data_IF_032687600386
#
_entry.id   IF_032687600386
#
_cell.length_a   1.000
_cell.length_b   1.000
_cell.length_c   1.000
_cell.angle_alpha   90.00
_cell.angle_beta   90.00
_cell.angle_gamma   90.00
#
_symmetry.space_group_name_H-M   'P 1'
#
loop_
_entity.id
_entity.type
_entity.pdbx_description
1 polymer ?
#
# COMPACT_ATOMS: atom_id res chain seq x y z
N UNK A 1 -20.09 -7.96 -7.21
CA UNK A 1 -20.37 -8.21 -5.66
C UNK A 1 -19.28 -7.55 -5.13
N UNK A 2 -19.13 -7.45 -3.34
CA UNK A 2 -18.29 -6.77 -2.89
C UNK A 2 -17.27 -7.77 -2.88
N UNK A 3 -15.65 -7.98 -2.29
CA UNK A 3 -14.65 -8.92 -1.62
C UNK A 3 -15.31 -8.72 0.08
N UNK A 4 -15.57 -10.36 0.14
CA UNK A 4 -16.09 -10.68 1.52
C UNK A 4 -14.83 -9.78 2.42
N UNK A 5 -15.27 -9.11 3.48
CA UNK A 5 -14.73 -8.77 4.63
C UNK A 5 -14.14 -9.66 5.29
N UNK A 6 -13.05 -9.99 5.26
CA UNK A 6 -11.54 -10.96 5.98
C UNK A 6 -11.32 -10.61 6.70
N UNK A 7 -11.30 -10.94 7.93
CA UNK A 7 -10.24 -10.35 9.16
C UNK A 7 -9.11 -10.94 9.36
N UNK A 8 -8.30 -10.16 9.56
CA UNK A 8 -6.57 -10.88 9.18
C UNK A 8 -5.88 -11.32 10.42
N UNK A 9 -6.36 -11.79 11.37
CA UNK A 9 -6.07 -13.01 12.60
C UNK A 9 -4.53 -12.98 12.18
N UNK A 10 -4.30 -13.85 10.68
CA UNK A 10 -3.26 -14.33 9.80
C UNK A 10 -2.97 -13.22 8.45
N UNK A 11 -3.34 -12.62 8.35
CA UNK A 11 -3.72 -11.61 6.80
C UNK A 11 -2.94 -10.48 6.97
N UNK A 12 -1.81 -10.65 7.59
CA UNK A 12 -0.69 -9.24 8.37
C UNK A 12 -0.41 -8.68 7.11
N UNK A 13 1.04 -7.38 6.65
CA UNK A 13 2.10 -7.63 6.18
C UNK A 13 2.65 -7.51 7.14
N UNK A 14 4.42 -8.14 6.77
CA UNK A 14 5.49 -7.54 7.51
C UNK A 14 6.14 -7.19 6.58
N UNK A 15 6.70 -6.02 6.37
CA UNK A 15 7.50 -5.47 5.71
C UNK A 15 8.75 -5.89 5.34
N UNK A 16 8.84 -6.80 3.76
CA UNK A 16 10.40 -7.52 3.54
C UNK A 16 11.71 -6.32 3.39
N UNK A 17 11.36 -5.06 3.53
CA UNK A 17 12.24 -4.39 2.91
C UNK A 17 11.56 -2.75 3.59
N UNK A 18 12.91 -1.58 4.29
CA UNK A 18 12.27 -0.98 4.70
C UNK A 18 12.07 0.21 4.11
N UNK A 19 10.87 0.31 3.21
CA UNK A 19 10.07 1.39 2.36
C UNK A 19 9.10 1.28 2.50
N UNK A 20 8.59 2.57 1.68
CA UNK A 20 6.78 2.10 1.94
C UNK A 20 6.10 1.55 0.41
N UNK A 21 7.17 1.39 -0.51
CA UNK A 21 6.65 0.86 -1.53
C UNK A 21 6.23 -1.01 -1.39
N UNK A 22 6.86 -0.74 -0.36
CA UNK A 22 6.27 -2.57 0.20
C UNK A 22 5.38 -2.85 0.49
N UNK A 23 4.48 -1.87 1.23
CA UNK A 23 3.37 -2.19 1.43
C UNK A 23 2.36 -1.45 0.43
N UNK A 24 2.58 -1.05 -0.37
CA UNK A 24 2.05 -0.09 -1.40
C UNK A 24 1.98 -1.39 -2.20
N UNK A 25 3.19 -1.93 -3.27
CA UNK A 25 2.60 -2.63 -4.37
C UNK A 25 2.16 -3.99 -4.05
N UNK A 26 2.74 -4.95 -3.10
CA UNK A 26 1.82 -5.93 -3.12
C UNK A 26 0.59 -6.23 -2.82
N UNK A 27 0.07 -5.21 -1.90
CA UNK A 27 -1.48 -5.66 -0.74
C UNK A 27 -2.57 -4.53 -1.06
N UNK A 28 -1.98 -3.37 -2.17
CA UNK A 28 -2.57 -2.11 -2.01
C UNK A 28 -2.69 -1.33 -3.40
N UNK A 29 -1.86 -1.72 -4.02
CA UNK A 29 -1.64 -1.39 -5.64
C UNK A 29 -2.28 -2.58 -6.53
N UNK A 30 -2.34 -2.03 -8.03
CA UNK A 30 -3.26 -2.75 -8.72
C UNK A 30 -2.37 -3.95 -9.14
N UNK A 31 -0.82 -3.93 -9.38
CA UNK A 31 -0.06 -5.19 -9.41
C UNK A 31 -0.17 -6.14 -8.54
N UNK A 32 -0.62 -6.06 -7.65
CA UNK A 32 -1.08 -7.01 -6.20
C UNK A 32 -2.78 -7.52 -6.73
N UNK A 33 -3.56 -6.66 -7.27
CA UNK A 33 -4.59 -6.95 -7.77
C UNK A 33 -4.77 -7.58 -8.87
N UNK A 34 -4.12 -8.96 -8.61
CA UNK A 34 -4.46 -10.19 -9.68
C UNK A 34 -4.83 -11.78 -8.83
N UNK A 35 -5.20 -12.50 -10.30
CA UNK A 35 -5.45 -13.75 -9.74
C UNK A 35 -4.19 -14.52 -8.84
N UNK A 36 -4.19 -14.70 -7.61
CA UNK A 36 -2.78 -15.27 -6.72
C UNK A 36 -2.02 -14.31 -6.47
N UNK A 37 -2.48 -12.97 -6.51
CA UNK A 37 -1.83 -11.56 -5.85
C UNK A 37 -2.12 -11.77 -4.42
N UNK A 38 -1.41 -10.91 -3.75
CA UNK A 38 -1.67 -10.42 -2.14
C UNK A 38 -3.03 -9.48 -1.68
N UNK A 39 -3.19 -8.97 -2.55
CA UNK A 39 -4.19 -7.20 -2.25
C UNK A 39 -5.49 -8.11 -2.67
N UNK A 40 -5.67 -8.63 -1.59
CA UNK A 40 -7.30 -9.62 -1.19
C UNK A 40 -8.29 -8.48 -1.25
N UNK A 41 -8.47 -7.02 -1.17
CA UNK A 41 -9.21 -6.08 -1.13
C UNK A 41 -9.82 -6.05 -2.72
N UNK A 42 -9.10 -6.89 -3.67
CA UNK A 42 -9.13 -6.33 -5.03
C UNK A 42 -8.86 -4.64 -5.55
N UNK A 43 -8.20 -3.96 -4.38
CA UNK A 43 -8.36 -2.14 -4.81
C UNK A 43 -7.28 -2.01 -5.73
N UNK A 44 -7.86 -1.59 -6.57
CA UNK A 44 -7.10 -0.74 -7.77
C UNK A 44 -7.57 0.84 -8.17
N UNK A 45 -6.58 1.58 -7.89
CA UNK A 45 -6.57 2.68 -8.26
C UNK A 45 -5.62 3.78 -9.05
N UNK A 46 -6.33 3.53 -10.27
CA UNK A 46 -5.00 3.76 -11.07
C UNK A 46 -4.16 5.36 -11.35
N UNK A 47 -4.88 5.92 -10.45
CA UNK A 47 -4.70 7.34 -10.25
C UNK A 47 -3.17 7.37 -8.99
N UNK A 48 -3.71 6.82 -8.12
CA UNK A 48 -2.72 6.27 -7.15
C UNK A 48 -1.43 5.49 -7.10
N UNK A 49 -1.72 4.58 -8.07
CA UNK A 49 -0.57 3.91 -8.89
C UNK A 49 0.27 4.77 -9.55
N UNK A 50 -0.17 5.64 -10.68
CA UNK A 50 0.48 6.45 -11.07
C UNK A 50 1.50 7.52 -10.51
N UNK A 51 0.78 8.18 -8.99
CA UNK A 51 1.69 8.36 -7.85
C UNK A 51 2.56 7.52 -7.46
N UNK A 52 2.01 6.66 -7.32
CA UNK A 52 3.25 5.72 -6.34
C UNK A 52 4.29 5.31 -6.95
N UNK A 53 4.20 5.15 -8.38
CA UNK A 53 5.13 5.24 -9.47
C UNK A 53 6.18 6.53 -9.47
N UNK A 54 5.75 7.28 -9.30
CA UNK A 54 6.30 8.92 -8.98
C UNK A 54 6.99 8.82 -8.17
N UNK A 55 6.48 8.81 -6.66
CA UNK A 55 6.99 8.70 -5.43
C UNK A 55 8.01 7.69 -5.25
N UNK A 56 8.05 6.30 -6.19
CA UNK A 56 9.08 5.52 -6.33
C UNK A 56 10.08 5.56 -7.02
N UNK A 57 9.93 6.25 -7.83
CA UNK A 57 11.33 6.84 -8.99
C UNK A 57 12.09 8.26 -8.06
N UNK A 58 11.68 8.66 -7.10
CA UNK A 58 12.73 9.64 -6.60
C UNK A 58 13.17 8.78 -5.35
N UNK A 59 15.03 8.49 -6.12
CA UNK A 59 15.84 7.73 -5.83
C UNK A 59 17.12 8.68 -5.04
N UNK A 60 17.03 9.89 -5.54
CA UNK A 60 17.66 10.71 -4.75
C UNK A 60 17.75 10.83 -3.07
N UNK A 61 18.99 10.86 -2.28
CA UNK A 61 18.49 10.81 -0.71
C UNK A 61 18.15 12.29 -0.50
N UNK A 62 18.40 12.97 -0.90
CA UNK A 62 18.11 14.73 -1.05
C UNK A 62 16.52 15.30 -0.86
N UNK A 63 16.32 14.38 -1.54
CA UNK A 63 14.60 14.50 -1.87
C UNK A 63 13.93 13.42 -0.92
N UNK A 64 14.53 12.76 -0.15
CA UNK A 64 13.77 12.11 0.64
C UNK A 64 12.49 12.29 1.50
N UNK A 65 12.71 13.76 2.01
CA UNK A 65 11.69 14.31 2.27
C UNK A 65 10.44 14.92 1.60
N UNK A 66 10.75 15.16 0.38
CA UNK A 66 9.87 15.37 -0.90
C UNK A 66 8.88 13.40 -0.92
N UNK A 67 9.42 12.46 -0.79
CA UNK A 67 9.26 11.10 -1.15
C UNK A 67 8.60 10.97 -0.57
N UNK A 68 8.82 11.43 1.17
CA UNK A 68 7.91 10.59 2.35
C UNK A 68 6.69 11.36 2.49
N UNK A 69 6.54 13.14 2.03
CA UNK A 69 5.11 13.55 1.96
C UNK A 69 4.31 12.78 0.89
N UNK A 70 5.01 12.57 -0.14
CA UNK A 70 4.08 11.82 -1.67
C UNK A 70 3.56 10.47 -0.95
N UNK A 71 4.22 9.62 -0.43
CA UNK A 71 4.06 9.20 0.25
C UNK A 71 2.84 8.65 0.75
N UNK A 72 3.18 9.81 2.29
CA UNK A 72 1.91 9.88 3.43
C UNK A 72 0.58 10.46 2.85
N UNK A 73 1.04 11.17 1.64
CA UNK A 73 -0.55 11.40 1.28
C UNK A 73 -1.23 10.61 0.04
N UNK A 74 -0.26 9.26 -0.54
CA UNK A 74 -1.14 8.16 -1.25
C UNK A 74 -1.13 7.46 0.08
N UNK A 75 -1.12 7.40 1.36
CA UNK A 75 -1.81 6.57 2.14
C UNK A 75 -2.85 7.04 2.78
N UNK A 76 -2.84 8.79 2.81
CA UNK A 76 -4.02 9.26 3.14
C UNK A 76 -5.10 9.05 2.25
N UNK A 77 -4.76 8.92 0.89
CA UNK A 77 -5.98 8.59 -0.24
C UNK A 77 -6.29 7.23 0.59
N UNK A 78 -5.43 6.27 0.56
CA UNK A 78 -5.91 4.91 0.87
C UNK A 78 -6.96 4.77 1.99
N UNK A 79 -6.90 5.08 3.03
CA UNK A 79 -7.86 5.52 4.56
C UNK A 79 -8.61 5.95 3.76
N UNK A 80 -8.88 6.60 2.93
CA UNK A 80 -10.17 7.65 2.78
C UNK A 80 -10.87 6.83 1.68
N UNK A 81 -10.31 5.76 0.96
CA UNK A 81 -10.68 4.53 0.15
C UNK A 81 -11.83 3.50 1.10
N UNK A 82 -10.82 3.30 2.37
CA UNK A 82 -10.88 2.21 3.48
C UNK A 82 -10.44 0.58 2.67
N UNK A 83 -10.12 0.47 1.75
CA UNK A 83 -9.81 -0.74 1.33
C UNK A 83 -9.55 -1.66 2.47
N UNK A 84 -8.64 -1.36 3.12
CA UNK A 84 -8.34 -2.19 4.38
C UNK A 84 -8.60 -1.02 5.65
N UNK A 85 -8.60 -1.69 7.23
CA UNK A 85 -9.02 -1.00 8.13
C UNK A 85 -7.45 -1.67 9.40
N UNK A 86 -6.57 -1.00 9.51
CA UNK A 86 -5.39 -1.10 10.16
C UNK A 86 -5.82 -1.24 11.70
N UNK A 87 -5.29 -1.72 12.21
CA UNK A 87 -5.60 -2.24 13.51
C UNK A 87 -4.39 -2.24 14.80
N UNK A 88 -3.48 -2.80 14.42
CA UNK A 88 -2.62 -2.53 15.08
C UNK A 88 -1.06 -2.91 14.66
N UNK A 89 -0.07 -2.58 15.00
CA UNK A 89 1.90 -2.78 14.45
C UNK A 89 1.95 -3.89 15.50
N UNK A 90 1.93 -5.14 14.76
CA UNK A 90 2.78 -6.50 15.93
C UNK A 90 3.78 -5.55 16.42
N UNK A 91 4.13 -6.10 17.81
CA UNK A 91 5.36 -6.00 18.13
C UNK A 91 5.74 -7.40 18.57
N UNK A 92 6.81 -7.62 18.08
CA UNK A 92 7.62 -9.04 18.82
C UNK A 92 8.98 -9.32 20.43
#
# INVERSE_FOLDING_TARGET
>A
AGAPMIWSGGMAWIADFPDPSNFYGPILGCAGAVPGGWNWSWYCNKDLDAKAAEADSIVDPAKSAERAKMWSAIYGKIMEDAPWVPVFNEQR
#
